data_IF_360680156486
#
_entry.id   IF_360680156486
#
_cell.length_a   1.000
_cell.length_b   1.000
_cell.length_c   1.000
_cell.angle_alpha   90.00
_cell.angle_beta   90.00
_cell.angle_gamma   90.00
#
_symmetry.space_group_name_H-M   'P 1'
#
loop_
_entity.id
_entity.type
_entity.pdbx_description
1 polymer ?
#
# COMPACT_ATOMS: atom_id res chain seq x y z
N UNK A 1 -10.00 -33.38 -4.15
CA UNK A 1 -10.74 -31.73 -3.79
C UNK A 1 -12.04 -31.69 -2.85
N UNK A 2 -12.08 -31.83 -1.80
CA UNK A 2 -13.10 -31.20 -0.99
C UNK A 2 -13.54 -29.78 -1.42
N UNK A 3 -14.94 -29.72 -2.26
CA UNK A 3 -15.85 -28.52 -2.63
C UNK A 3 -17.09 -28.48 -1.74
N UNK A 4 -16.98 -27.08 -1.01
CA UNK A 4 -18.16 -26.76 -0.09
C UNK A 4 -18.85 -25.55 -1.06
N UNK A 5 -20.04 -25.92 -1.61
CA UNK A 5 -21.37 -24.61 -2.14
C UNK A 5 -22.43 -24.59 -0.85
N UNK A 6 -21.84 -23.10 -0.86
CA UNK A 6 -23.34 -22.35 -0.48
C UNK A 6 -24.55 -22.51 -1.04
N UNK A 7 -25.57 -22.87 0.06
CA UNK A 7 -26.68 -23.37 -0.15
C UNK A 7 -27.59 -22.11 -0.96
N UNK A 8 -27.87 -22.49 -2.66
CA UNK A 8 -28.80 -21.21 -2.71
C UNK A 8 -30.11 -20.82 -1.91
N UNK A 9 -30.14 -19.40 -1.85
CA UNK A 9 -31.33 -18.75 -1.00
C UNK A 9 -30.52 -18.30 0.58
N UNK A 10 -29.58 -18.73 0.56
CA UNK A 10 -28.59 -18.14 1.84
C UNK A 10 -28.07 -16.43 1.68
N UNK A 11 -28.50 -15.51 2.20
CA UNK A 11 -28.11 -14.40 2.03
C UNK A 11 -26.67 -13.74 2.46
N UNK A 12 -26.21 -14.33 3.96
CA UNK A 12 -25.03 -14.17 4.91
C UNK A 12 -24.29 -15.34 4.84
N UNK A 13 -23.05 -15.53 4.89
CA UNK A 13 -22.15 -16.58 5.35
C UNK A 13 -21.94 -16.06 7.30
N UNK A 14 -22.47 -16.76 8.00
CA UNK A 14 -22.30 -16.25 9.26
C UNK A 14 -20.91 -16.03 9.90
N UNK A 15 -20.61 -15.54 10.58
CA UNK A 15 -19.30 -14.65 11.41
C UNK A 15 -18.71 -16.37 11.86
N UNK A 16 -17.75 -16.89 11.57
CA UNK A 16 -16.93 -18.22 11.86
C UNK A 16 -17.18 -19.35 11.73
N UNK A 17 -18.01 -19.36 10.50
CA UNK A 17 -18.75 -20.48 10.41
C UNK A 17 -18.21 -21.53 9.70
N UNK A 18 -17.06 -21.02 8.83
CA UNK A 18 -16.57 -22.55 8.54
C UNK A 18 -15.06 -22.28 9.02
N UNK A 19 -14.65 -21.63 10.01
CA UNK A 19 -13.24 -21.30 10.37
C UNK A 19 -12.73 -22.55 11.13
N UNK A 20 -11.43 -22.58 10.64
CA UNK A 20 -10.21 -23.54 10.53
C UNK A 20 -10.57 -25.14 10.05
N UNK A 21 -11.49 -24.70 8.74
CA UNK A 21 -11.78 -25.96 7.82
C UNK A 21 -10.89 -26.35 6.99
N UNK A 22 -10.12 -27.29 7.63
CA UNK A 22 -8.98 -27.83 6.98
C UNK A 22 -9.55 -28.53 5.22
N UNK A 23 -10.65 -28.84 5.63
CA UNK A 23 -11.14 -30.09 4.06
C UNK A 23 -11.32 -29.51 3.01
N UNK A 24 -11.78 -27.78 3.69
CA UNK A 24 -11.87 -27.12 2.09
C UNK A 24 -11.17 -26.74 1.24
N UNK A 25 -11.05 -26.89 -0.43
CA UNK A 25 -10.22 -26.97 -0.93
C UNK A 25 -10.63 -25.93 -1.79
N UNK A 26 -11.75 -26.15 -2.33
CA UNK A 26 -13.12 -25.36 -3.32
C UNK A 26 -14.46 -24.71 -2.52
N UNK A 27 -14.48 -23.41 -2.28
CA UNK A 27 -15.62 -22.65 -2.53
C UNK A 27 -16.35 -22.57 -3.34
N UNK A 28 -17.73 -22.51 -3.47
CA UNK A 28 -18.14 -21.94 -4.27
C UNK A 28 -19.57 -21.27 -3.60
N UNK A 29 -19.85 -19.80 -3.51
CA UNK A 29 -20.44 -19.37 -2.89
C UNK A 29 -21.80 -19.00 -4.01
N UNK A 30 -23.01 -19.10 -3.71
CA UNK A 30 -24.40 -19.20 -3.92
C UNK A 30 -23.93 -17.91 -4.66
N UNK A 31 -25.29 -17.06 -5.70
CA UNK A 31 -25.69 -15.81 -6.08
C UNK A 31 -26.53 -15.01 -5.20
N UNK A 32 -26.77 -15.65 -4.46
CA UNK A 32 -27.73 -14.95 -3.63
C UNK A 32 -27.36 -14.83 -2.08
N UNK A 33 -26.14 -15.12 -2.05
CA UNK A 33 -24.98 -14.36 -0.75
C UNK A 33 -24.73 -13.04 -1.06
N UNK A 34 -25.25 -12.06 -0.08
CA UNK A 34 -24.85 -10.47 -0.53
C UNK A 34 -23.58 -10.08 0.58
N UNK A 35 -23.11 -10.90 1.92
CA UNK A 35 -22.29 -10.72 3.15
C UNK A 35 -21.57 -11.91 3.20
N UNK A 36 -20.42 -11.78 3.40
CA UNK A 36 -19.44 -12.95 4.12
C UNK A 36 -18.98 -12.30 5.58
N UNK A 37 -19.52 -13.16 6.21
CA UNK A 37 -19.11 -12.69 7.78
C UNK A 37 -17.59 -12.66 8.16
N UNK A 38 -17.53 -12.23 9.48
CA UNK A 38 -16.47 -12.10 10.25
C UNK A 38 -15.86 -13.59 10.11
N UNK A 39 -14.27 -13.51 9.99
CA UNK A 39 -13.60 -15.16 10.16
C UNK A 39 -14.46 -16.37 9.54
N UNK A 40 -15.20 -15.74 8.95
CA UNK A 40 -16.17 -16.86 7.81
C UNK A 40 -15.09 -18.20 7.64
N UNK A 41 -14.60 -17.91 7.09
CA UNK A 41 -13.30 -18.77 6.59
C UNK A 41 -11.66 -19.10 7.06
N UNK A 42 -11.68 -18.33 8.41
CA UNK A 42 -10.72 -18.20 8.89
C UNK A 42 -9.67 -19.11 8.92
N UNK A 43 -8.36 -19.05 8.65
CA UNK A 43 -7.36 -20.19 8.71
C UNK A 43 -7.80 -21.59 7.72
N UNK A 44 -8.41 -21.83 6.77
CA UNK A 44 -9.20 -22.71 5.95
C UNK A 44 -7.79 -22.74 4.84
N UNK A 45 -6.92 -23.28 5.42
CA UNK A 45 -5.59 -23.23 5.16
C UNK A 45 -5.28 -24.31 3.67
N UNK A 46 -6.30 -25.38 3.49
CA UNK A 46 -6.24 -25.61 2.40
C UNK A 46 -7.28 -25.03 1.27
N UNK A 47 -8.13 -23.82 1.28
CA UNK A 47 -8.39 -23.56 0.64
C UNK A 47 -7.70 -22.73 -0.85
N UNK A 48 -8.12 -23.04 -2.30
CA UNK A 48 -7.27 -22.99 -3.06
C UNK A 48 -7.66 -22.27 -4.24
N UNK A 49 -9.51 -22.05 -4.25
CA UNK A 49 -10.06 -21.67 -5.13
C UNK A 49 -11.28 -20.61 -4.34
N UNK A 50 -11.91 -19.93 -4.70
CA UNK A 50 -13.16 -19.20 -4.67
C UNK A 50 -14.04 -18.90 -5.74
N UNK A 51 -15.00 -19.45 -5.97
CA UNK A 51 -16.04 -19.12 -7.16
C UNK A 51 -17.11 -18.62 -6.30
N UNK A 52 -17.20 -17.09 -6.75
CA UNK A 52 -17.98 -16.00 -6.17
C UNK A 52 -19.16 -16.05 -6.87
N UNK A 53 -19.99 -15.76 -5.97
CA UNK A 53 -21.52 -15.38 -6.05
C UNK A 53 -21.77 -13.93 -6.56
N UNK A 54 -22.41 -13.35 -7.76
CA UNK A 54 -22.75 -12.33 -8.26
C UNK A 54 -23.48 -10.89 -7.78
N UNK A 55 -23.98 -11.77 -6.70
CA UNK A 55 -24.56 -10.38 -5.50
C UNK A 55 -23.65 -10.19 -3.81
N UNK A 56 -22.41 -10.61 -4.08
CA UNK A 56 -21.49 -10.71 -3.15
C UNK A 56 -20.75 -9.15 -3.31
N UNK A 57 -21.25 -8.20 -2.00
CA UNK A 57 -20.65 -6.89 -2.02
C UNK A 57 -19.77 -6.83 -0.42
N UNK A 58 -20.09 -7.63 0.17
CA UNK A 58 -18.91 -7.67 1.58
C UNK A 58 -18.22 -8.72 1.97
N UNK A 59 -17.59 -8.31 2.26
CA UNK A 59 -16.19 -9.38 2.86
C UNK A 59 -15.68 -8.90 4.06
N UNK A 60 -16.26 -9.82 5.25
CA UNK A 60 -15.97 -9.15 6.61
C UNK A 60 -14.75 -9.08 7.20
N UNK A 61 -14.43 -8.69 8.30
CA UNK A 61 -13.27 -8.46 8.89
C UNK A 61 -12.74 -10.23 8.88
N UNK A 62 -11.45 -10.47 8.44
CA UNK A 62 -10.17 -11.76 8.46
C UNK A 62 -11.14 -12.54 7.78
N UNK A 63 -11.74 -12.67 6.86
CA UNK A 63 -12.64 -13.19 6.57
C UNK A 63 -12.29 -14.60 6.26
N UNK A 64 -11.41 -14.22 5.40
CA UNK A 64 -10.09 -15.54 4.38
C UNK A 64 -8.86 -15.22 5.52
N UNK A 65 -8.79 -15.01 6.05
CA UNK A 65 -6.84 -14.93 6.81
C UNK A 65 -6.39 -16.31 6.88
N UNK A 66 -5.49 -16.22 6.65
CA UNK A 66 -4.64 -17.29 6.90
C UNK A 66 -5.14 -18.62 5.59
N UNK A 67 -5.61 -18.69 4.85
CA UNK A 67 -5.94 -19.22 3.60
C UNK A 67 -4.32 -19.29 3.06
N UNK A 68 -3.63 -20.24 3.45
CA UNK A 68 -2.22 -20.64 3.05
C UNK A 68 -2.35 -21.53 1.19
N UNK A 69 -3.51 -21.78 1.05
CA UNK A 69 -3.28 -23.08 -0.22
C UNK A 69 -3.57 -21.60 -1.15
N UNK A 70 -4.44 -20.25 -0.78
CA UNK A 70 -4.67 -19.64 -2.18
C UNK A 70 -4.20 -19.08 -2.82
N UNK A 71 -3.81 -18.84 -4.06
CA UNK A 71 -2.29 -18.50 -4.87
C UNK A 71 -2.80 -17.62 -5.75
N UNK A 72 -4.42 -17.35 -6.35
CA UNK A 72 -4.35 -16.78 -6.99
C UNK A 72 -5.96 -15.87 -6.50
N UNK A 73 -6.50 -14.37 -6.42
CA UNK A 73 -7.63 -13.95 -6.32
C UNK A 73 -7.99 -13.34 -6.95
N UNK A 74 -8.95 -13.40 -7.60
CA UNK A 74 -10.02 -12.21 -8.72
C UNK A 74 -11.03 -11.94 -7.97
N UNK A 75 -11.24 -10.76 -7.99
CA UNK A 75 -12.12 -9.86 -6.92
C UNK A 75 -13.20 -9.15 -7.84
N UNK A 76 -14.53 -9.45 -8.65
CA UNK A 76 -15.61 -9.43 -8.70
C UNK A 76 -16.02 -7.83 -8.45
N UNK A 77 -16.69 -6.75 -9.82
CA UNK A 77 -16.39 -5.43 -9.64
C UNK A 77 -18.27 -5.87 -8.19
N UNK A 78 -18.80 -6.66 -8.35
CA UNK A 78 -19.66 -6.21 -7.18
C UNK A 78 -19.70 -6.23 -5.90
N UNK A 79 -17.99 -6.47 -5.50
CA UNK A 79 -17.68 -6.19 -4.26
C UNK A 79 -17.41 -4.97 -3.84
N UNK A 80 -18.30 -4.33 -3.07
CA UNK A 80 -17.79 -2.83 -2.53
C UNK A 80 -17.00 -2.33 -1.22
N UNK A 81 -17.18 -3.90 -0.36
CA UNK A 81 -16.31 -3.13 0.87
C UNK A 81 -15.50 -4.97 1.03
N UNK A 82 -14.40 -4.35 1.68
CA UNK A 82 -13.32 -5.56 1.95
C UNK A 82 -13.09 -4.82 3.42
N UNK A 83 -13.19 -5.78 4.41
CA UNK A 83 -12.69 -5.15 5.46
C UNK A 83 -11.36 -5.12 5.85
N UNK A 84 -10.95 -5.15 7.18
CA UNK A 84 -9.80 -5.63 7.85
C UNK A 84 -9.50 -6.21 8.11
N UNK A 85 -8.03 -6.64 7.39
CA UNK A 85 -7.23 -8.68 7.15
C UNK A 85 -8.13 -9.25 6.44
N UNK A 86 -8.80 -8.72 5.64
CA UNK A 86 -10.16 -10.13 4.95
C UNK A 86 -8.71 -11.04 4.25
N UNK A 87 -7.83 -10.78 3.88
CA UNK A 87 -6.65 -11.75 3.59
C UNK A 87 -5.49 -11.09 3.49
N UNK A 88 -5.51 -10.55 5.17
CA UNK A 88 -4.16 -10.92 5.61
C UNK A 88 -3.80 -12.31 6.06
N UNK A 89 -2.42 -12.50 5.74
CA UNK A 89 -1.56 -13.79 6.32
C UNK A 89 -1.62 -14.67 5.48
N UNK A 90 -1.91 -15.01 4.02
CA UNK A 90 -2.10 -15.71 3.00
C UNK A 90 -1.12 -15.83 2.46
N UNK A 91 0.13 -16.64 3.10
CA UNK A 91 1.37 -16.79 2.77
C UNK A 91 1.82 -17.66 1.05
N UNK A 92 0.03 -17.98 1.00
CA UNK A 92 0.44 -18.65 -0.69
C UNK A 92 0.30 -17.83 -1.85
N UNK A 93 -0.81 -16.47 -1.52
CA UNK A 93 -1.01 -15.55 -2.42
C UNK A 93 -0.26 -14.72 -3.29
N UNK A 94 0.00 -14.83 -4.09
CA UNK A 94 0.88 -14.54 -5.28
C UNK A 94 0.59 -13.18 -6.25
N UNK A 95 -1.24 -13.54 -6.81
CA UNK A 95 -1.68 -13.09 -7.37
C UNK A 95 -2.90 -12.00 -6.81
N UNK A 96 -3.06 -10.81 -7.07
CA UNK A 96 -4.54 -10.07 -6.71
C UNK A 96 -4.90 -9.20 -7.69
N UNK A 97 -5.97 -9.68 -8.16
CA UNK A 97 -6.68 -8.85 -9.26
C UNK A 97 -7.91 -8.28 -9.09
N UNK A 98 -8.59 -6.97 -9.39
CA UNK A 98 -9.66 -6.36 -9.02
C UNK A 98 -10.39 -7.05 -10.24
N UNK A 99 -11.62 -6.62 -10.81
CA UNK A 99 -12.77 -6.51 -11.88
C UNK A 99 -12.29 -5.15 -12.13
N UNK A 100 -12.56 -4.56 -13.46
CA UNK A 100 -12.15 -3.33 -14.02
C UNK A 100 -13.33 -2.68 -13.17
N UNK A 101 -13.35 -1.23 -13.23
CA UNK A 101 -14.12 -0.33 -12.78
C UNK A 101 -14.63 -0.74 -11.62
N UNK A 102 -13.97 -1.59 -10.90
CA UNK A 102 -14.47 -1.69 -9.21
C UNK A 102 -14.74 -0.58 -8.34
N UNK A 103 -15.77 -0.32 -7.63
CA UNK A 103 -16.08 0.76 -6.95
C UNK A 103 -15.68 0.44 -5.09
N UNK A 104 -14.78 -0.92 -5.17
CA UNK A 104 -14.62 -1.01 -3.81
C UNK A 104 -14.04 -0.30 -2.44
N UNK A 105 -13.96 -0.07 -1.69
CA UNK A 105 -13.87 -0.04 -0.49
C UNK A 105 -13.05 -0.62 0.14
N UNK A 106 -11.57 -0.38 0.73
CA UNK A 106 -10.82 -1.74 1.00
C UNK A 106 -10.00 -1.09 2.66
N UNK A 107 -10.76 -1.57 3.42
CA UNK A 107 -10.15 -1.09 4.41
C UNK A 107 -8.59 -1.62 5.28
N UNK A 108 -7.75 -0.95 5.65
CA UNK A 108 -6.16 -1.27 6.30
C UNK A 108 -6.25 -2.60 6.49
N UNK A 109 -4.82 -2.97 6.42
CA UNK A 109 -4.15 -4.42 6.13
C UNK A 109 -5.13 -5.56 5.12
N UNK A 110 -6.17 -4.94 4.35
CA UNK A 110 -6.58 -6.02 4.03
C UNK A 110 -5.69 -7.90 2.89
N UNK A 111 -4.62 -7.58 2.64
CA UNK A 111 -3.74 -8.18 2.67
C UNK A 111 -2.29 -8.03 2.99
N UNK A 112 -2.29 -7.73 4.14
CA UNK A 112 -0.53 -7.44 4.79
C UNK A 112 -0.60 -9.04 5.19
N UNK A 113 1.11 -9.08 5.28
CA UNK A 113 2.09 -10.37 5.31
C UNK A 113 1.53 -11.59 4.40
N UNK A 114 1.06 -10.87 3.25
CA UNK A 114 0.79 -11.59 2.18
C UNK A 114 2.74 -11.98 1.66
N UNK A 115 3.22 -12.63 2.55
CA UNK A 115 4.64 -12.77 2.07
C UNK A 115 5.07 -13.60 0.46
N UNK A 116 4.62 -14.04 -0.13
CA UNK A 116 4.78 -14.52 -1.62
C UNK A 116 3.54 -13.81 -2.53
N UNK A 117 3.46 -12.60 -2.14
CA UNK A 117 2.51 -11.59 -3.23
C UNK A 117 3.31 -10.97 -4.50
N UNK A 118 3.24 -10.90 -5.60
CA UNK A 118 4.33 -10.28 -6.42
C UNK A 118 3.86 -9.55 -6.85
N UNK A 119 2.57 -9.61 -7.34
CA UNK A 119 1.45 -8.66 -8.19
C UNK A 119 0.54 -7.86 -7.93
N UNK A 120 -0.09 -7.04 -8.05
CA UNK A 120 -1.33 -6.60 -7.58
C UNK A 120 -2.07 -5.58 -9.00
N UNK A 121 -2.85 -5.89 -9.28
CA UNK A 121 -3.77 -5.18 -10.24
C UNK A 121 -5.21 -4.42 -9.53
N UNK A 122 -4.83 -2.99 -9.60
CA UNK A 122 -6.13 -2.46 -8.21
C UNK A 122 -6.90 -1.65 -9.34
N UNK A 123 -7.86 -1.67 -9.23
CA UNK A 123 -9.55 -1.14 -10.33
C UNK A 123 -9.25 0.25 -10.40
N UNK A 124 -9.36 0.88 -11.45
CA UNK A 124 -10.12 2.48 -11.84
C UNK A 124 -10.78 2.64 -10.67
N UNK A 125 -10.79 3.73 -10.00
CA UNK A 125 -12.13 4.29 -9.19
C UNK A 125 -11.43 4.64 -7.44
N UNK A 126 -10.82 3.38 -7.44
CA UNK A 126 -9.81 3.22 -5.94
C UNK A 126 -9.14 4.79 -5.41
N UNK A 127 -9.88 4.97 -4.69
CA UNK A 127 -9.39 6.75 -3.60
C UNK A 127 -8.18 5.93 -3.51
N UNK A 128 -8.09 5.31 -1.86
CA UNK A 128 -6.59 5.48 -1.60
C UNK A 128 -6.49 4.09 -1.13
N UNK A 129 -5.17 3.63 -0.89
CA UNK A 129 -4.36 2.54 -0.53
C UNK A 129 -4.12 2.04 0.70
N UNK A 130 -4.24 1.13 1.40
CA UNK A 130 -3.93 0.99 3.01
C UNK A 130 -3.22 -0.29 2.97
N UNK A 131 -3.25 -1.21 2.54
CA UNK A 131 -3.27 -2.99 1.92
C UNK A 131 -2.46 -3.89 1.66
N UNK A 132 -0.39 -3.18 1.42
CA UNK A 132 0.15 -4.03 0.99
C UNK A 132 1.34 -3.86 1.89
N UNK A 133 1.20 -3.58 2.86
CA UNK A 133 2.45 -3.38 4.07
C UNK A 133 2.85 -5.09 4.50
N UNK A 134 4.13 -5.28 4.43
CA UNK A 134 4.99 -6.50 4.97
C UNK A 134 4.48 -7.29 3.83
N UNK A 135 4.50 -7.17 2.48
CA UNK A 135 4.54 -8.46 1.03
C UNK A 135 5.88 -8.20 0.22
N UNK A 136 7.28 -8.87 0.67
CA UNK A 136 8.27 -8.71 0.89
C UNK A 136 9.05 -9.19 -0.60
N UNK A 137 8.30 -9.84 -1.32
CA UNK A 137 8.19 -10.01 -2.86
C UNK A 137 6.89 -9.17 -3.65
N UNK A 138 6.12 -8.23 -3.42
CA UNK A 138 5.68 -7.38 -4.24
C UNK A 138 6.49 -6.76 -4.87
N UNK A 139 6.42 -6.46 -6.16
CA UNK A 139 6.80 -5.73 -7.47
C UNK A 139 6.35 -5.03 -8.11
N UNK A 140 5.54 -5.84 -8.67
CA UNK A 140 4.90 -5.13 -9.58
C UNK A 140 3.33 -4.47 -9.28
N UNK A 141 3.19 -3.51 -8.87
CA UNK A 141 2.07 -2.42 -8.69
C UNK A 141 1.68 -1.30 -9.66
N UNK A 142 0.71 -1.39 -10.28
CA UNK A 142 -0.16 -0.65 -11.02
C UNK A 142 -0.93 0.46 -10.11
N UNK A 143 -0.19 2.16 -9.94
CA UNK A 143 -1.26 2.99 -9.36
C UNK A 143 -2.36 3.56 -9.90
N UNK A 144 -3.33 3.30 -9.90
CA UNK A 144 -4.47 3.79 -10.65
C UNK A 144 -4.81 5.54 -10.98
N UNK A 145 -4.84 5.91 -11.77
CA UNK A 145 -4.59 7.50 -11.88
C UNK A 145 -5.75 8.03 -11.05
N UNK A 146 -6.87 7.55 -10.09
CA UNK A 146 -8.08 7.93 -9.39
C UNK A 146 -7.20 7.73 -8.07
N UNK A 147 -6.23 7.14 -7.95
CA UNK A 147 -5.79 7.47 -5.99
C UNK A 147 -5.68 8.69 -5.90
N UNK A 148 -5.99 9.28 -4.84
CA UNK A 148 -5.47 10.47 -4.15
C UNK A 148 -4.86 10.07 -2.78
N UNK A 149 -4.61 8.97 -1.99
CA UNK A 149 -4.05 8.93 -1.08
C UNK A 149 -3.05 7.49 -0.74
N UNK A 150 -1.70 7.40 -0.59
CA UNK A 150 -1.25 5.82 -0.09
C UNK A 150 -1.05 6.45 1.21
N UNK A 151 -2.14 5.65 1.63
CA UNK A 151 -2.11 5.87 3.20
C UNK A 151 -1.52 4.98 4.40
N UNK A 152 -1.62 4.93 5.60
CA UNK A 152 -0.40 4.11 6.50
C UNK A 152 -0.09 2.61 6.23
N UNK A 153 1.20 2.91 6.20
CA UNK A 153 2.03 0.78 5.85
C UNK A 153 1.75 0.58 4.59
N UNK A 154 0.62 1.53 3.79
CA UNK A 154 0.36 1.21 2.66
C UNK A 154 1.29 0.14 1.83
N UNK A 155 2.05 0.84 1.65
CA UNK A 155 3.68 -0.54 0.71
C UNK A 155 4.69 -0.13 1.25
N UNK A 156 4.66 -0.53 3.29
CA UNK A 156 5.74 -0.62 3.83
C UNK A 156 6.42 -2.36 3.68
N UNK A 157 7.52 -2.11 3.78
CA UNK A 157 8.41 -3.77 3.42
C UNK A 157 7.92 -4.43 2.04
N UNK A 158 7.81 -3.88 1.11
CA UNK A 158 7.61 -4.13 0.04
C UNK A 158 8.97 -4.51 -1.40
N UNK A 159 9.29 -5.32 -2.18
CA UNK A 159 10.35 -5.61 -3.04
C UNK A 159 10.61 -4.37 -4.31
N UNK A 160 9.41 -3.71 -4.33
CA UNK A 160 9.23 -3.08 -5.69
C UNK A 160 10.51 -2.40 -5.63
N UNK A 161 11.45 -1.93 -6.42
CA UNK A 161 12.66 -1.29 -6.65
C UNK A 161 12.15 0.37 -7.43
N UNK A 162 10.87 0.41 -8.15
CA UNK A 162 10.33 1.63 -8.66
C UNK A 162 9.16 1.24 -8.66
N UNK A 163 8.80 2.65 -8.36
CA UNK A 163 6.78 2.80 -8.35
C UNK A 163 6.20 4.63 -9.10
N UNK A 164 5.57 4.49 -9.40
CA UNK A 164 4.98 4.64 -10.19
C UNK A 164 3.66 5.81 -9.67
N UNK A 165 4.05 7.00 -9.16
CA UNK A 165 2.49 7.80 -7.96
C UNK A 165 2.02 8.88 -9.13
N UNK A 166 1.08 8.61 -9.88
CA UNK A 166 -0.06 9.31 -10.59
C UNK A 166 -0.22 10.57 -9.97
N UNK A 167 -0.35 11.86 -10.95
CA UNK A 167 -0.62 13.19 -10.65
C UNK A 167 -1.92 13.06 -10.03
N UNK A 168 -2.56 12.23 -9.93
CA UNK A 168 -4.13 12.38 -8.56
C UNK A 168 -3.30 12.54 -7.44
N UNK A 169 -2.28 11.44 -6.65
CA UNK A 169 -1.60 11.95 -5.52
C UNK A 169 -1.69 13.06 -4.89
N UNK A 170 -2.64 13.41 -3.56
CA UNK A 170 -2.26 14.57 -2.98
C UNK A 170 -1.63 14.11 -1.35
N UNK A 171 -1.96 13.08 -0.96
CA UNK A 171 -1.32 12.85 0.33
C UNK A 171 -0.18 11.14 0.24
N UNK A 172 1.01 11.10 0.52
CA UNK A 172 1.86 9.52 0.87
C UNK A 172 2.05 9.99 2.72
N UNK A 173 1.02 9.21 3.79
CA UNK A 173 0.39 9.14 4.27
C UNK A 173 2.03 8.17 5.97
N UNK A 174 2.04 8.32 6.90
CA UNK A 174 2.67 8.00 8.16
C UNK A 174 3.44 6.39 7.64
N UNK A 175 4.73 6.33 7.31
CA UNK A 175 5.52 4.95 7.00
C UNK A 175 4.77 4.20 5.17
N UNK A 176 4.27 5.13 4.57
CA UNK A 176 3.41 4.52 3.47
C UNK A 176 4.03 3.42 2.92
N UNK A 177 5.69 4.16 2.74
CA UNK A 177 7.17 3.43 1.97
C UNK A 177 8.02 2.63 2.73
N UNK A 178 7.88 2.46 4.51
CA UNK A 178 8.74 2.53 5.05
C UNK A 178 9.47 1.32 4.95
N UNK A 179 10.80 0.87 5.27
CA UNK A 179 11.67 0.11 4.35
C UNK A 179 11.38 -0.84 3.29
N UNK A 180 10.72 0.00 2.33
CA UNK A 180 10.31 -0.58 1.20
C UNK A 180 12.17 -0.68 0.23
N UNK A 181 11.76 -1.40 -0.83
CA UNK A 181 13.53 -1.64 -1.43
C UNK A 181 13.33 -0.72 -2.71
N UNK A 182 12.97 0.67 -3.06
CA UNK A 182 13.23 1.61 -3.31
C UNK A 182 14.26 2.01 -3.83
N UNK A 183 14.71 2.29 -4.97
CA UNK A 183 15.75 2.73 -5.50
C UNK A 183 15.90 4.27 -5.94
N UNK A 184 14.66 4.57 -6.54
CA UNK A 184 14.56 6.19 -6.94
C UNK A 184 12.94 6.42 -6.33
N UNK A 185 12.67 7.76 -5.83
CA UNK A 185 11.30 8.03 -5.81
C UNK A 185 11.09 9.44 -6.42
N UNK A 186 10.22 10.09 -7.46
CA UNK A 186 9.27 11.16 -8.00
C UNK A 186 8.18 11.04 -7.42
N UNK A 187 8.34 12.33 -6.43
CA UNK A 187 7.07 12.82 -6.03
C UNK A 187 6.38 13.68 -6.43
N UNK A 188 4.71 13.19 -7.27
CA UNK A 188 4.43 13.88 -8.22
C UNK A 188 4.44 15.91 -7.53
N UNK A 189 4.05 16.63 -8.68
CA UNK A 189 3.96 18.04 -8.24
C UNK A 189 2.46 18.25 -7.73
N UNK A 190 1.52 17.12 -8.01
CA UNK A 190 -0.11 17.19 -7.09
C UNK A 190 0.18 17.08 -5.60
N UNK A 191 1.72 16.51 -5.11
CA UNK A 191 1.35 15.74 -3.79
C UNK A 191 1.44 17.34 -2.61
N UNK A 192 0.84 17.61 -2.02
CA UNK A 192 0.38 18.11 -0.92
C UNK A 192 1.29 18.05 0.11
N UNK A 193 1.27 16.82 1.19
CA UNK A 193 1.82 16.33 2.33
C UNK A 193 2.88 14.76 1.73
N UNK A 194 3.87 14.75 2.93
CA UNK A 194 4.58 13.66 2.68
C UNK A 194 4.87 13.78 4.56
N UNK A 195 4.55 12.60 4.74
CA UNK A 195 3.73 12.30 6.44
C UNK A 195 5.15 11.73 7.14
N UNK A 196 5.36 11.95 8.71
CA UNK A 196 6.28 10.72 9.31
C UNK A 196 6.91 9.39 8.93
N UNK A 197 8.34 9.39 8.66
CA UNK A 197 9.02 8.26 8.52
C UNK A 197 8.43 7.75 6.81
N UNK A 198 7.77 8.65 6.28
CA UNK A 198 6.89 7.98 4.91
C UNK A 198 7.92 6.86 4.11
N UNK A 199 9.24 7.41 3.70
CA UNK A 199 10.20 6.40 3.11
C UNK A 199 11.56 6.02 4.03
N UNK A 200 11.32 6.09 5.82
CA UNK A 200 12.43 6.14 6.41
C UNK A 200 12.88 4.52 5.95
N UNK A 201 14.34 4.52 5.97
CA UNK A 201 14.29 3.23 6.35
C UNK A 201 14.50 2.17 4.60
N UNK A 202 14.61 3.39 3.85
CA UNK A 202 14.67 2.31 2.35
C UNK A 202 15.91 2.41 2.33
N UNK A 203 16.94 1.18 2.54
CA UNK A 203 18.06 0.94 2.20
C UNK A 203 19.05 1.34 0.96
N UNK A 204 17.87 0.77 0.13
CA UNK A 204 18.77 1.08 -1.37
C UNK A 204 18.18 2.25 -1.97
N UNK A 205 17.68 3.38 -1.38
CA UNK A 205 16.92 4.57 -1.87
C UNK A 205 18.38 5.51 -2.39
N UNK A 206 18.43 5.55 -3.53
CA UNK A 206 19.52 6.65 -3.47
C UNK A 206 19.42 8.63 -4.32
N UNK A 207 18.21 8.46 -4.91
CA UNK A 207 17.96 9.58 -5.24
C UNK A 207 16.17 10.14 -5.13
N UNK A 208 15.77 10.89 -4.29
CA UNK A 208 14.21 11.68 -4.63
C UNK A 208 13.86 13.15 -5.28
N UNK A 209 12.78 12.92 -5.91
CA UNK A 209 12.68 14.17 -6.60
C UNK A 209 11.24 14.73 -6.04
N UNK A 210 11.24 15.99 -5.13
CA UNK A 210 10.16 16.14 -4.55
C UNK A 210 8.80 17.63 -5.15
N UNK A 211 7.64 17.09 -5.43
CA UNK A 211 7.25 18.00 -6.59
C UNK A 211 6.81 19.37 -5.37
N UNK A 212 6.47 20.33 -6.56
CA UNK A 212 6.45 21.81 -6.21
C UNK A 212 5.83 22.25 -5.43
N UNK A 213 4.37 21.36 -5.01
CA UNK A 213 3.09 21.52 -4.30
C UNK A 213 2.95 21.34 -2.81
N UNK A 214 4.22 20.41 -2.47
CA UNK A 214 4.38 19.69 -1.58
C UNK A 214 5.23 20.62 -0.21
N UNK A 215 4.27 21.13 0.76
CA UNK A 215 4.00 22.23 1.71
C UNK A 215 4.80 21.67 3.05
N UNK A 216 4.45 20.27 3.54
CA UNK A 216 4.89 19.82 4.20
C UNK A 216 5.37 18.58 4.22
N UNK A 217 6.30 17.87 5.19
CA UNK A 217 7.71 17.05 5.28
C UNK A 217 7.50 16.73 6.87
N UNK A 218 7.03 15.64 7.36
CA UNK A 218 6.98 15.16 8.42
C UNK A 218 8.59 14.76 8.74
N UNK A 219 8.37 14.37 10.13
CA UNK A 219 9.50 14.26 10.91
C UNK A 219 9.97 12.54 10.23
N UNK A 220 11.69 12.52 9.99
CA UNK A 220 12.02 11.37 9.74
C UNK A 220 11.45 10.67 8.90
N UNK A 221 11.25 11.52 7.72
CA UNK A 221 10.71 11.25 6.26
C UNK A 221 11.53 10.27 5.08
N UNK A 222 12.94 10.67 5.48
CA UNK A 222 13.74 9.53 4.75
C UNK A 222 14.85 9.15 5.70
N UNK A 223 14.68 8.93 6.84
CA UNK A 223 15.35 8.51 7.81
C UNK A 223 15.93 7.45 7.52
N UNK A 224 17.40 7.19 8.14
CA UNK A 224 17.71 5.65 7.79
C UNK A 224 17.94 4.93 6.26
N UNK A 225 18.17 5.93 5.08
CA UNK A 225 18.74 5.73 3.86
C UNK A 225 19.97 5.70 3.91
N UNK A 226 20.76 4.83 3.92
CA UNK A 226 22.16 4.80 4.03
C UNK A 226 22.76 5.34 2.46
N UNK A 227 22.46 4.74 1.70
CA UNK A 227 23.20 5.16 0.28
C UNK A 227 22.31 6.19 -0.50
N UNK A 228 21.12 7.12 0.20
CA UNK A 228 20.74 8.14 -0.35
C UNK A 228 21.59 9.14 -0.57
N UNK A 229 22.18 9.52 -2.15
CA UNK A 229 22.89 10.27 -2.58
C UNK A 229 22.58 12.19 -2.51
N UNK A 230 21.50 12.34 -3.18
CA UNK A 230 20.67 13.31 -4.00
C UNK A 230 19.10 13.74 -3.31
N UNK A 231 18.83 14.78 -3.37
CA UNK A 231 17.28 15.05 -3.09
C UNK A 231 17.04 16.25 -3.38
N UNK A 232 15.91 16.49 -4.66
CA UNK A 232 15.64 17.24 -5.43
C UNK A 232 14.66 18.16 -4.65
N UNK A 233 14.35 19.00 -4.30
CA UNK A 233 13.01 20.06 -3.81
C UNK A 233 12.41 20.96 -5.07
N UNK A 234 11.47 20.67 -5.46
CA UNK A 234 10.91 21.82 -6.46
C UNK A 234 10.19 22.81 -5.86
N UNK A 235 9.45 22.40 -4.77
CA UNK A 235 8.43 23.56 -3.64
C UNK A 235 9.15 25.09 -3.58
N UNK A 236 8.50 25.69 -3.94
CA UNK A 236 9.01 26.35 -3.29
C UNK A 236 8.21 27.96 -2.47
N UNK A 237 7.11 26.93 -2.17
CA UNK A 237 6.11 27.13 -1.18
C UNK A 237 6.38 26.01 0.80
N UNK A 238 7.60 25.72 0.75
CA UNK A 238 7.38 24.56 1.72
C UNK A 238 6.79 25.43 2.75
N UNK A 239 6.26 24.90 4.05
CA UNK A 239 6.27 25.62 4.97
C UNK A 239 6.82 24.98 6.33
N UNK A 240 7.07 23.86 6.33
CA UNK A 240 7.18 23.09 7.63
C UNK A 240 8.05 21.24 7.27
N UNK A 241 9.34 21.40 7.15
CA UNK A 241 9.92 20.06 7.57
C UNK A 241 10.50 19.54 8.81
N UNK A 242 9.73 18.45 8.87
CA UNK A 242 10.08 17.65 10.27
C UNK A 242 11.32 17.68 10.85
N UNK A 243 11.75 17.25 12.53
CA UNK A 243 13.09 16.63 12.70
C UNK A 243 13.73 15.70 12.40
N UNK A 244 14.64 15.54 11.96
CA UNK A 244 15.39 13.93 11.49
C UNK A 244 15.57 13.61 10.09
N UNK A 245 15.04 14.56 9.32
CA UNK A 245 14.42 14.15 8.07
C UNK A 245 15.31 13.32 7.75
N UNK A 246 16.53 13.82 7.38
CA UNK A 246 17.85 12.82 6.45
C UNK A 246 18.41 12.23 7.86
N UNK A 247 18.46 12.28 9.06
CA UNK A 247 19.06 11.54 9.94
C UNK A 247 19.59 10.33 9.68
N UNK A 248 21.12 9.72 9.28
CA UNK A 248 21.40 8.40 9.49
C UNK A 248 21.65 8.27 7.53
N UNK A 249 21.17 9.23 6.87
CA UNK A 249 21.76 8.93 5.00
C UNK A 249 22.95 9.59 5.29
N UNK A 250 24.19 8.42 5.60
CA UNK A 250 25.32 8.93 5.39
C UNK A 250 25.86 9.21 4.35
N UNK A 251 25.25 8.92 2.97
CA UNK A 251 25.62 9.04 1.39
C UNK A 251 25.35 10.74 1.16
N UNK A 252 24.20 10.90 1.35
CA UNK A 252 23.62 12.34 1.35
C UNK A 252 25.05 13.31 0.97
N UNK A 253 24.81 14.10 -0.51
CA UNK A 253 25.57 14.47 -1.06
C UNK A 253 25.29 15.79 -0.99
N UNK A 254 23.55 16.10 -1.86
CA UNK A 254 23.63 16.95 -2.57
C UNK A 254 21.76 17.09 -1.88
N UNK A 255 21.76 18.46 -2.04
CA UNK A 255 20.06 18.84 -1.36
C UNK A 255 20.11 19.95 -2.69
N UNK A 256 19.02 19.54 -3.83
CA UNK A 256 19.11 20.97 -4.55
C UNK A 256 17.55 21.60 -4.22
N UNK A 257 17.63 22.73 -4.02
CA UNK A 257 16.67 23.83 -3.77
C UNK A 257 16.00 24.91 -4.99
N UNK A 258 15.03 25.31 -5.00
CA UNK A 258 14.98 26.44 -5.71
C UNK A 258 15.56 27.80 -5.46
N UNK A 259 16.86 28.34 -5.78
CA UNK A 259 17.01 29.15 -5.50
C UNK A 259 16.78 30.74 -4.92
N UNK A 260 15.26 30.95 -5.55
CA UNK A 260 14.10 31.85 -4.91
C UNK A 260 14.31 31.44 -3.06
N UNK A 261 14.21 29.90 -3.34
CA UNK A 261 13.67 29.26 -1.72
C UNK A 261 14.79 28.97 -1.12
N UNK A 262 16.17 29.30 -1.34
CA UNK A 262 17.90 28.82 -0.64
C UNK A 262 17.36 29.40 0.90
N UNK A 263 16.76 30.45 1.38
CA UNK A 263 16.72 31.15 2.74
C UNK A 263 15.63 30.42 3.71
N UNK A 264 14.80 29.65 3.04
CA UNK A 264 13.80 28.96 3.30
C UNK A 264 13.53 27.57 3.47
N UNK A 265 14.98 27.14 2.84
CA UNK A 265 15.16 26.14 2.94
C UNK A 265 16.69 25.82 4.60
N UNK A 266 17.22 26.82 4.53
CA UNK A 266 18.11 26.84 5.15
C UNK A 266 17.58 27.35 6.73
N UNK A 267 16.21 28.14 6.76
CA UNK A 267 15.89 28.04 8.16
C UNK A 267 14.83 26.78 8.44
N UNK A 268 14.61 25.76 7.59
CA UNK A 268 14.14 24.81 7.89
C UNK A 268 14.82 23.44 8.13
N UNK A 269 16.06 23.33 7.52
CA UNK A 269 16.85 22.36 7.53
C UNK A 269 18.06 22.34 8.54
N UNK A 270 18.58 21.35 9.22
CA UNK A 270 19.64 21.45 9.95
C UNK A 270 20.76 22.13 9.73
N UNK A 271 21.57 23.11 10.27
CA UNK A 271 22.58 23.42 9.66
C UNK A 271 24.16 22.93 9.49
N UNK A 272 24.21 21.46 9.79
CA UNK A 272 24.99 20.35 9.36
C UNK A 272 24.40 20.22 7.93
N UNK A 273 23.31 20.46 7.20
CA UNK A 273 22.97 20.34 6.49
C UNK A 273 23.31 21.61 5.16
N UNK A 274 23.44 22.55 5.41
CA UNK A 274 23.33 23.62 4.79
C UNK A 274 24.71 23.60 3.38
N UNK A 275 25.80 23.22 4.25
CA UNK A 275 26.65 23.00 3.12
C UNK A 275 26.19 21.77 1.99
N UNK A 276 25.59 21.48 1.66
CA UNK A 276 24.95 20.30 0.97
C UNK A 276 24.22 21.03 0.15
N UNK A 277 23.22 22.36 0.37
CA UNK A 277 22.48 23.18 0.00
C UNK A 277 22.83 23.72 -1.72
N UNK A 278 22.31 23.20 -2.57
CA UNK A 278 22.64 23.86 -3.78
C UNK A 278 21.36 24.46 -4.73
N UNK A 279 21.19 25.79 -4.80
CA UNK A 279 20.16 26.09 -5.72
C UNK A 279 19.94 25.95 -7.32
N UNK A 280 18.83 26.10 -7.70
CA UNK A 280 18.35 25.60 -9.14
C UNK A 280 17.83 26.65 -10.12
#
# INVERSE_FOLDING_TARGET
>A
MKKIEIKKGTKQIDPHQYEGRLDIEELIIADTVEVIGEAAFYGCSNLKKIIWGKHVHTIGMQAFSYCDSLKTLYLPNSIEHIQSHAFAFCPGLVFVEFEDNSKVYVTSRAFSDCTRLTCVILPDGLKSIYHFGRCPKLEDIFIPGTVTHIGHKAFSEIAATQIDLPDSIKKIDHQAFYNSKLTSVVVPDSVLTIEDSAFGFCSDLRSVEIGKSVVYIGRRAFKDCPVLSEVTFKSTIIGSIGTSIFKGCKNLKRINVPACAMDTYKRLLPKYLHRKLVGF
#
